data_IF_846933103732
#
_entry.id   IF_846933103732
#
_cell.length_a   1.000
_cell.length_b   1.000
_cell.length_c   1.000
_cell.angle_alpha   90.00
_cell.angle_beta   90.00
_cell.angle_gamma   90.00
#
_symmetry.space_group_name_H-M   'P 1'
#
loop_
_entity.id
_entity.type
_entity.pdbx_description
1 polymer ?
#
# COMPACT_ATOMS: atom_id res chain seq x y z
N UNK A 1 11.10 23.63 25.90
CA UNK A 1 10.40 23.59 24.69
C UNK A 1 11.25 22.79 23.44
N UNK A 2 11.44 21.58 23.88
CA UNK A 2 11.33 21.28 22.93
C UNK A 2 10.53 20.78 21.72
N UNK A 3 10.46 21.13 20.53
CA UNK A 3 9.66 21.01 19.24
C UNK A 3 9.12 19.98 18.83
N UNK A 4 8.02 18.84 19.53
CA UNK A 4 7.55 17.99 18.91
C UNK A 4 7.45 17.95 17.58
N UNK A 5 8.73 16.54 16.94
CA UNK A 5 8.10 16.69 15.60
C UNK A 5 6.75 15.91 15.46
N UNK A 6 6.74 15.74 14.74
CA UNK A 6 5.58 15.03 14.60
C UNK A 6 5.86 13.50 13.79
N UNK A 7 5.31 12.57 14.68
CA UNK A 7 5.78 11.71 13.99
C UNK A 7 5.24 10.65 13.00
N UNK A 8 6.15 10.85 12.05
CA UNK A 8 5.84 10.44 10.37
C UNK A 8 5.84 8.89 10.85
N UNK A 9 4.58 8.62 10.36
CA UNK A 9 4.26 6.91 9.79
C UNK A 9 5.11 7.16 8.70
N UNK A 10 6.89 6.75 8.74
CA UNK A 10 7.08 6.33 7.41
C UNK A 10 7.53 5.30 6.95
N UNK A 11 6.63 4.76 6.27
CA UNK A 11 6.37 3.46 5.24
C UNK A 11 8.38 3.15 5.30
N UNK A 12 8.83 2.32 6.36
CA UNK A 12 10.29 2.30 6.97
C UNK A 12 10.82 0.95 6.23
N UNK A 13 10.28 0.11 4.99
CA UNK A 13 10.50 -1.02 4.50
C UNK A 13 10.57 -0.98 2.65
N UNK A 14 12.17 -1.23 2.61
CA UNK A 14 12.66 -1.85 1.49
C UNK A 14 12.25 -3.72 1.68
N UNK A 15 10.84 -3.78 1.06
CA UNK A 15 10.74 -5.32 0.86
C UNK A 15 12.03 -5.79 0.17
N UNK A 16 13.24 -6.11 0.39
CA UNK A 16 14.12 -6.99 -0.08
C UNK A 16 13.83 -8.23 0.44
N UNK A 17 13.33 -9.49 -0.43
CA UNK A 17 12.96 -10.16 -0.28
C UNK A 17 14.38 -11.66 0.00
N UNK A 18 15.14 -10.70 1.22
CA UNK A 18 16.35 -11.52 1.33
C UNK A 18 16.20 -12.07 2.65
N UNK A 19 16.07 -13.69 2.93
CA UNK A 19 16.18 -14.45 3.60
C UNK A 19 17.38 -13.79 4.60
N UNK A 20 16.95 -13.75 5.66
CA UNK A 20 17.34 -13.32 7.35
C UNK A 20 19.09 -13.95 6.76
N UNK A 21 19.81 -13.28 6.07
CA UNK A 21 21.07 -13.98 5.86
C UNK A 21 21.90 -12.83 6.14
N UNK A 22 22.49 -11.34 7.51
CA UNK A 22 23.50 -11.04 7.58
C UNK A 22 24.02 -9.58 6.12
N UNK A 23 22.83 -9.95 5.10
CA UNK A 23 22.68 -8.39 4.32
C UNK A 23 22.77 -7.12 5.11
N UNK A 24 23.43 -6.36 4.69
CA UNK A 24 23.13 -4.55 5.16
C UNK A 24 22.39 -4.10 3.76
N UNK A 25 20.73 -4.28 4.44
CA UNK A 25 20.09 -4.07 3.62
C UNK A 25 19.14 -2.34 4.45
N UNK A 26 20.09 -1.35 4.29
CA UNK A 26 19.85 -0.29 4.63
C UNK A 26 19.22 0.66 3.31
N UNK A 27 18.21 1.36 3.55
CA UNK A 27 17.75 2.24 2.51
C UNK A 27 19.43 2.91 1.46
N UNK A 28 20.07 3.37 2.53
CA UNK A 28 21.31 3.72 1.91
C UNK A 28 22.01 2.95 0.81
N UNK A 29 22.17 1.87 2.00
CA UNK A 29 22.96 0.39 0.92
C UNK A 29 22.22 -0.02 -0.47
N UNK A 30 21.09 -0.12 -0.30
CA UNK A 30 20.20 -0.29 -1.22
C UNK A 30 20.12 0.53 -2.94
N UNK A 31 20.26 1.88 -2.40
CA UNK A 31 20.45 3.08 -3.36
C UNK A 31 21.88 2.84 -4.37
N UNK A 32 23.25 2.69 -3.18
CA UNK A 32 24.50 2.16 -3.75
C UNK A 32 24.49 1.17 -4.23
N UNK A 33 24.05 0.22 -4.31
CA UNK A 33 24.05 -1.10 -5.15
C UNK A 33 22.96 -0.82 -6.36
N UNK A 34 21.91 -0.19 -6.01
CA UNK A 34 20.57 -0.02 -7.57
C UNK A 34 20.15 -1.16 -7.11
N UNK A 35 20.00 -1.48 -6.14
CA UNK A 35 18.95 -2.32 -5.95
C UNK A 35 17.44 -2.24 -4.54
N UNK A 36 17.62 -0.59 -4.74
CA UNK A 36 15.87 -0.16 -4.50
C UNK A 36 14.89 -0.24 -5.18
N UNK A 37 14.96 -0.39 -5.97
CA UNK A 37 13.28 -0.58 -6.81
C UNK A 37 13.41 -2.40 -6.87
N UNK A 38 14.35 -3.01 -6.38
CA UNK A 38 14.02 -4.86 -6.41
C UNK A 38 13.89 -4.90 -5.19
N UNK A 39 12.60 -6.34 -5.62
CA UNK A 39 11.71 -6.92 -4.26
C UNK A 39 12.16 -8.24 -4.67
N UNK A 40 13.15 -8.98 -5.07
CA UNK A 40 14.42 -10.17 -5.49
C UNK A 40 12.74 -10.99 -6.22
N UNK A 41 13.24 -12.57 -6.36
CA UNK A 41 12.81 -13.05 -7.58
C UNK A 41 11.47 -14.17 -7.14
N UNK A 42 10.99 -13.92 -5.66
CA UNK A 42 10.26 -14.52 -4.84
C UNK A 42 8.54 -15.09 -5.01
N UNK A 43 8.15 -13.72 -6.04
CA UNK A 43 7.46 -13.95 -7.03
C UNK A 43 6.17 -12.78 -5.89
N UNK A 44 4.62 -12.51 -6.47
CA UNK A 44 3.94 -11.45 -6.34
C UNK A 44 3.45 -11.06 -4.78
N UNK A 45 3.46 -12.65 -3.94
CA UNK A 45 3.26 -12.78 -2.36
C UNK A 45 4.35 -12.78 -1.61
N UNK A 46 5.57 -11.76 -2.00
CA UNK A 46 7.11 -12.19 -1.42
C UNK A 46 6.75 -10.57 -0.01
N UNK A 47 6.30 -9.96 -0.32
CA UNK A 47 5.96 -8.90 0.62
C UNK A 47 4.86 -9.38 1.89
N UNK A 48 3.76 -10.14 1.53
CA UNK A 48 3.11 -10.48 1.98
C UNK A 48 3.48 -11.39 3.15
N UNK A 49 4.18 -12.23 2.59
CA UNK A 49 5.16 -13.45 3.15
C UNK A 49 6.36 -12.88 4.33
N UNK A 50 6.55 -11.53 3.92
CA UNK A 50 7.66 -11.09 5.00
C UNK A 50 7.02 -10.24 5.95
N UNK A 51 5.62 -10.30 5.77
CA UNK A 51 4.89 -9.48 6.88
C UNK A 51 4.03 -10.78 7.91
N UNK A 52 3.90 -12.19 7.03
CA UNK A 52 3.36 -12.90 8.01
C UNK A 52 4.97 -13.26 8.99
N UNK A 53 6.08 -13.35 8.13
CA UNK A 53 7.11 -13.77 9.56
C UNK A 53 7.39 -12.82 10.25
N UNK A 54 6.93 -11.42 10.40
CA UNK A 54 7.00 -10.42 11.23
C UNK A 54 6.20 -10.26 12.27
N UNK A 55 4.87 -10.94 11.87
CA UNK A 55 3.77 -11.25 12.42
C UNK A 55 3.94 -12.15 13.57
N UNK A 56 4.51 -13.51 13.04
CA UNK A 56 4.72 -14.22 14.24
C UNK A 56 5.68 -13.84 15.04
N UNK A 57 7.26 -13.30 14.46
CA UNK A 57 7.98 -12.94 15.79
C UNK A 57 6.94 -11.57 16.94
N UNK A 58 5.96 -10.70 16.20
CA UNK A 58 5.27 -10.35 17.39
C UNK A 58 4.26 -11.49 18.23
N UNK A 59 3.84 -12.15 17.34
CA UNK A 59 3.06 -12.78 18.66
C UNK A 59 3.53 -14.08 19.27
N UNK A 60 4.95 -14.38 18.81
CA UNK A 60 6.07 -15.20 19.80
C UNK A 60 5.90 -14.09 20.97
N UNK A 61 6.18 -13.18 20.82
CA UNK A 61 7.10 -12.27 21.93
C UNK A 61 5.96 -11.85 22.80
N UNK A 62 4.15 -11.30 22.10
CA UNK A 62 3.00 -10.94 23.06
C UNK A 62 2.09 -12.22 22.55
N UNK A 63 1.91 -12.99 23.10
CA UNK A 63 0.69 -13.85 22.50
C UNK A 63 -0.38 -13.87 22.96
N UNK A 64 -0.64 -12.96 24.15
CA UNK A 64 -1.87 -12.59 24.81
C UNK A 64 -3.01 -11.23 23.93
N UNK A 65 -2.06 -10.41 22.98
CA UNK A 65 -2.54 -9.50 22.37
C UNK A 65 -3.27 -9.86 21.08
N UNK A 66 -4.20 -9.10 21.26
CA UNK A 66 -4.92 -9.12 19.45
C UNK A 66 -3.78 -8.71 18.32
N UNK A 67 -3.88 -8.89 16.92
CA UNK A 67 -3.46 -8.71 16.25
C UNK A 67 -4.69 -8.19 15.29
N UNK A 68 -4.22 -6.35 15.16
CA UNK A 68 -4.39 -5.63 14.19
C UNK A 68 -3.54 -5.77 12.86
N UNK A 69 -4.19 -5.03 11.90
CA UNK A 69 -3.42 -5.32 10.61
C UNK A 69 -3.26 -3.97 9.60
N UNK A 70 -2.77 -3.21 9.66
CA UNK A 70 -2.61 -1.61 9.15
C UNK A 70 -2.15 -1.46 7.70
N UNK A 71 -2.86 -1.23 6.96
CA UNK A 71 -1.75 -1.03 5.34
C UNK A 71 -2.51 0.16 4.59
N UNK A 72 -1.80 1.05 4.22
CA UNK A 72 -1.63 2.21 3.81
C UNK A 72 -1.24 2.39 2.38
N UNK A 73 -1.70 2.76 1.33
CA UNK A 73 -1.79 2.56 -0.27
C UNK A 73 -1.08 1.06 -0.65
N UNK A 74 0.40 1.13 -1.06
CA UNK A 74 0.65 -0.40 -1.69
C UNK A 74 0.93 -1.39 -0.18
N UNK A 75 0.67 -0.63 1.13
CA UNK A 75 0.31 -1.65 2.00
C UNK A 75 -0.80 -2.20 2.33
N UNK A 76 -1.82 -1.25 2.00
CA UNK A 76 -3.05 -1.88 2.29
C UNK A 76 -3.72 -2.84 0.83
N UNK A 77 -2.83 -2.93 -0.29
CA UNK A 77 -2.91 -3.99 -1.07
C UNK A 77 -2.26 -5.52 -0.74
N UNK A 78 -0.86 -4.89 -0.32
CA UNK A 78 -0.21 -5.94 0.66
C UNK A 78 -1.40 -6.96 1.85
N UNK A 79 -1.87 -5.90 2.59
CA UNK A 79 -2.48 -6.18 3.69
C UNK A 79 -4.58 -7.20 3.33
N UNK A 80 -4.54 -6.78 1.77
CA UNK A 80 -5.98 -7.47 1.30
C UNK A 80 -5.34 -8.73 0.81
N UNK A 81 -4.05 -8.87 0.56
CA UNK A 81 -3.82 -10.28 0.15
C UNK A 81 -2.93 -11.12 1.64
N UNK A 82 -2.95 -10.51 2.01
CA UNK A 82 -2.54 -11.05 3.69
C UNK A 82 -4.25 -11.31 4.34
N UNK A 83 -4.68 -10.54 3.85
CA UNK A 83 -6.05 -10.96 4.83
C UNK A 83 -6.82 -12.28 3.97
N UNK A 84 -6.52 -12.37 2.75
CA UNK A 84 -6.94 -13.17 2.24
C UNK A 84 -6.74 -14.66 2.21
N UNK A 85 -5.02 -14.93 2.89
CA UNK A 85 -4.26 -16.26 2.75
C UNK A 85 -4.25 -16.25 4.20
N UNK A 86 -3.89 -15.21 5.71
CA UNK A 86 -4.32 -15.55 6.57
C UNK A 86 -4.89 -14.54 8.07
N UNK A 87 -5.90 -14.03 7.45
CA UNK A 87 -6.97 -13.47 8.31
C UNK A 87 -7.36 -14.10 9.03
N UNK A 88 -7.89 -15.35 9.41
CA UNK A 88 -7.91 -15.99 10.66
C UNK A 88 -7.03 -15.77 11.73
N UNK A 89 -5.92 -15.73 11.13
CA UNK A 89 -4.70 -14.73 12.04
C UNK A 89 -5.04 -13.62 12.66
N UNK A 90 -5.82 -12.51 12.20
CA UNK A 90 -5.91 -11.21 12.74
C UNK A 90 -7.26 -11.13 13.46
N UNK A 91 -7.34 -9.92 14.27
CA UNK A 91 -8.31 -9.35 15.05
C UNK A 91 -8.77 -8.45 14.38
N UNK A 92 -8.38 -8.32 13.27
CA UNK A 92 -9.18 -6.97 12.27
C UNK A 92 -7.98 -6.34 10.92
N UNK A 93 -8.94 -6.01 9.99
CA UNK A 93 -7.96 -5.47 9.12
C UNK A 93 -8.55 -3.86 8.78
N UNK A 94 -7.42 -3.07 8.64
CA UNK A 94 -7.25 -1.48 8.33
C UNK A 94 -6.99 -1.51 7.10
N UNK A 95 -7.90 -0.99 5.64
CA UNK A 95 -7.29 -0.55 4.85
C UNK A 95 -7.31 1.04 4.22
N UNK A 96 -6.05 1.67 4.72
CA UNK A 96 -6.26 3.11 4.02
C UNK A 96 -5.64 3.24 2.62
N UNK A 97 -6.53 4.64 2.06
CA UNK A 97 -5.91 4.73 0.51
C UNK A 97 -5.93 3.45 -0.28
N UNK A 98 -6.76 2.83 -0.45
CA UNK A 98 -6.72 1.20 -1.28
C UNK A 98 -7.25 1.44 -2.58
N UNK A 99 -6.80 0.87 -3.83
CA UNK A 99 -7.42 0.88 -4.60
C UNK A 99 -8.10 0.00 -4.98
N UNK A 100 -8.82 0.15 -6.34
CA UNK A 100 -9.88 -0.81 -6.91
C UNK A 100 -9.58 -1.51 -7.75
N UNK A 101 -10.02 -0.95 -9.08
CA UNK A 101 -9.38 -2.33 -9.89
C UNK A 101 -8.28 -1.20 -11.17
N UNK A 102 -7.32 -1.70 -10.90
CA UNK A 102 -6.43 -0.87 -11.74
C UNK A 102 -6.41 -1.20 -13.23
N UNK A 103 -6.13 0.05 -14.15
CA UNK A 103 -6.47 0.05 -15.91
C UNK A 103 -5.42 -0.61 -16.10
N UNK A 104 -5.09 -0.87 -17.79
CA UNK A 104 -3.71 -1.49 -18.50
C UNK A 104 -3.47 -2.43 -17.89
N UNK A 105 -3.40 -3.25 -16.72
CA UNK A 105 -3.33 -4.07 -15.82
C UNK A 105 -2.66 -5.25 -16.53
N UNK A 106 -3.62 -5.75 -17.37
CA UNK A 106 -2.86 -7.28 -18.13
C UNK A 106 -2.29 -6.59 -19.49
N UNK A 107 -2.50 -5.22 -20.10
CA UNK A 107 -1.42 -5.05 -21.43
C UNK A 107 0.01 -4.78 -20.87
N UNK A 108 0.18 -3.99 -19.72
CA UNK A 108 1.56 -3.70 -19.03
C UNK A 108 1.93 -4.53 -18.36
N UNK A 109 1.45 -5.27 -17.80
CA UNK A 109 2.01 -7.05 -17.65
C UNK A 109 2.12 -7.95 -18.46
N UNK A 110 2.02 -7.84 -19.89
CA UNK A 110 2.23 -8.60 -21.26
C UNK A 110 3.65 -8.30 -21.63
N UNK A 111 3.82 -6.74 -21.47
CA UNK A 111 4.65 -5.96 -21.79
C UNK A 111 6.17 -6.07 -20.79
N UNK A 112 5.81 -6.43 -19.27
CA UNK A 112 6.76 -6.32 -18.73
C UNK A 112 7.25 -7.82 -19.14
N UNK A 113 6.51 -9.09 -19.35
CA UNK A 113 6.55 -10.23 -19.57
C UNK A 113 8.12 -10.34 -20.47
N UNK A 114 7.80 -9.45 -21.87
CA UNK A 114 8.50 -9.60 -22.96
C UNK A 114 10.03 -8.84 -22.83
N UNK A 115 10.07 -8.12 -21.46
CA UNK A 115 11.22 -7.14 -21.16
C UNK A 115 11.99 -7.99 -20.49
N UNK A 116 11.37 -9.24 -19.21
CA UNK A 116 11.95 -10.32 -18.48
C UNK A 116 12.24 -11.32 -19.29
N UNK A 117 11.84 -11.57 -19.93
CA UNK A 117 12.21 -12.51 -21.38
C UNK A 117 13.52 -12.15 -22.30
N UNK A 118 13.48 -10.66 -22.53
CA UNK A 118 14.49 -10.76 -23.23
C UNK A 118 15.82 -10.00 -22.38
N UNK A 119 15.68 -10.63 -20.99
CA UNK A 119 16.92 -10.60 -20.00
C UNK A 119 16.64 -9.16 -18.92
N UNK A 120 16.17 -8.09 -19.48
CA UNK A 120 15.20 -7.13 -18.85
C UNK A 120 14.64 -6.72 -17.69
N UNK A 121 15.18 -7.89 -16.82
CA UNK A 121 14.66 -8.35 -15.70
C UNK A 121 14.87 -7.18 -14.49
N UNK A 122 15.68 -6.79 -14.04
CA UNK A 122 16.03 -5.87 -13.17
C UNK A 122 16.85 -4.45 -13.73
N UNK A 123 16.26 -3.96 -14.79
CA UNK A 123 16.07 -3.36 -15.64
C UNK A 123 15.21 -2.47 -15.27
N UNK A 124 15.07 -1.38 -15.50
CA UNK A 124 13.86 -0.19 -14.59
C UNK A 124 13.26 0.46 -16.35
N UNK A 125 11.66 0.49 -16.76
CA UNK A 125 11.46 1.16 -17.57
C UNK A 125 10.20 2.73 -17.28
N UNK A 126 10.57 3.23 -16.81
CA UNK A 126 9.07 4.25 -16.18
C UNK A 126 7.74 4.91 -16.69
N UNK A 127 8.37 4.16 -18.54
CA UNK A 127 7.16 4.34 -18.99
C UNK A 127 6.01 2.94 -18.80
N UNK A 128 6.69 1.77 -18.11
CA UNK A 128 5.51 1.07 -17.69
C UNK A 128 5.08 1.51 -16.49
N UNK A 129 5.72 2.15 -15.19
CA UNK A 129 4.78 3.16 -14.25
C UNK A 129 4.21 3.53 -14.60
N UNK A 130 4.15 4.43 -15.65
CA UNK A 130 3.59 5.71 -16.08
C UNK A 130 2.07 5.38 -17.00
N UNK A 131 2.49 4.13 -17.72
CA UNK A 131 1.29 3.52 -18.18
C UNK A 131 -0.01 2.78 -17.04
N UNK A 132 0.71 2.43 -16.25
CA UNK A 132 -0.17 1.77 -15.19
C UNK A 132 -1.12 2.62 -14.12
N UNK A 133 -0.11 4.05 -14.13
CA UNK A 133 -0.28 4.95 -13.20
C UNK A 133 -0.98 5.83 -13.15
N UNK A 134 -0.46 6.48 -14.61
CA UNK A 134 -0.82 7.94 -15.24
C UNK A 134 -1.72 8.69 -15.05
N UNK A 135 -2.79 7.12 -15.69
CA UNK A 135 -4.45 7.92 -15.94
C UNK A 135 -5.01 8.01 -14.22
N UNK A 136 -4.35 7.80 -13.27
CA UNK A 136 -4.81 7.94 -12.00
C UNK A 136 -4.54 9.34 -11.67
N UNK A 137 -3.23 9.61 -11.87
CA UNK A 137 -2.48 10.91 -11.16
C UNK A 137 -3.25 12.42 -12.17
N UNK A 138 -3.41 12.17 -13.42
CA UNK A 138 -4.17 13.07 -14.28
C UNK A 138 -5.01 14.41 -13.81
N UNK A 139 -5.74 13.46 -13.14
CA UNK A 139 -6.56 15.11 -12.10
C UNK A 139 -6.07 15.34 -11.33
N UNK A 140 -4.95 14.97 -10.58
CA UNK A 140 -4.27 16.05 -9.82
C UNK A 140 -3.45 17.14 -9.94
N UNK A 141 -2.89 16.66 -11.19
CA UNK A 141 -1.70 17.19 -12.30
C UNK A 141 -1.48 18.49 -13.12
N UNK A 142 -3.05 19.05 -12.86
CA UNK A 142 -3.37 20.45 -13.17
C UNK A 142 -2.64 21.21 -12.21
N UNK A 143 -1.17 22.27 -12.77
CA UNK A 143 -0.61 23.16 -12.46
C UNK A 143 0.14 22.24 -11.24
N UNK A 144 0.43 21.18 -11.14
CA UNK A 144 1.54 19.93 -10.20
C UNK A 144 2.50 20.69 -11.11
N UNK A 145 3.90 21.12 -9.87
CA UNK A 145 4.89 21.47 -9.85
C UNK A 145 6.51 20.43 -9.49
N UNK A 146 6.25 19.65 -8.49
CA UNK A 146 6.67 18.73 -8.03
C UNK A 146 6.54 16.99 -8.57
N UNK A 147 5.03 16.64 -8.99
CA UNK A 147 4.84 15.57 -9.34
C UNK A 147 4.17 14.70 -8.43
N UNK A 148 3.97 15.16 -7.07
CA UNK A 148 3.29 14.10 -6.15
C UNK A 148 2.15 14.93 -5.16
N UNK A 149 1.68 16.14 -6.02
CA UNK A 149 0.75 16.63 -5.65
C UNK A 149 -0.76 15.94 -4.79
N UNK A 150 -0.59 14.37 -5.51
CA UNK A 150 -1.86 13.97 -5.32
C UNK A 150 -1.54 13.23 -3.98
N UNK A 151 -0.56 12.97 -3.47
CA UNK A 151 -0.55 12.55 -1.96
C UNK A 151 -1.25 13.18 -0.76
N UNK A 152 -1.27 14.83 -0.97
CA UNK A 152 -1.53 15.84 -0.29
C UNK A 152 -1.80 17.08 -0.73
N UNK A 153 -2.84 17.63 0.22
CA UNK A 153 -2.40 19.07 -0.34
C UNK A 153 -1.75 20.26 0.35
N UNK A 154 -1.21 19.74 1.60
CA UNK A 154 -0.18 20.66 2.08
C UNK A 154 1.01 20.70 1.57
N UNK A 155 1.53 21.74 0.95
CA UNK A 155 2.64 22.38 0.43
C UNK A 155 3.85 21.76 0.87
N UNK A 156 3.82 21.50 2.35
CA UNK A 156 5.03 21.24 3.12
C UNK A 156 5.32 19.61 3.48
N UNK A 157 4.07 19.38 3.47
CA UNK A 157 4.10 17.61 2.94
C UNK A 157 4.60 17.15 1.64
N UNK A 158 4.08 18.18 0.47
CA UNK A 158 4.51 17.63 -0.38
C UNK A 158 5.76 17.61 -0.87
N UNK A 159 6.68 19.02 -0.35
CA UNK A 159 8.09 19.43 -0.48
C UNK A 159 9.09 17.94 0.63
N UNK A 160 8.53 18.34 1.54
CA UNK A 160 9.19 17.05 2.08
C UNK A 160 9.16 15.83 1.74
N UNK A 161 7.76 14.96 1.06
CA UNK A 161 8.42 13.72 0.61
C UNK A 161 8.58 14.10 -0.63
N UNK A 162 9.18 14.91 -1.43
CA UNK A 162 9.97 15.12 -2.50
C UNK A 162 11.27 15.53 -2.41
N UNK A 163 11.89 15.93 -1.00
CA UNK A 163 13.06 15.89 -0.57
C UNK A 163 13.30 14.73 -0.25
N UNK A 164 12.38 13.73 0.42
CA UNK A 164 13.49 12.53 0.80
C UNK A 164 14.11 11.64 0.14
N UNK A 165 15.30 11.42 0.19
CA UNK A 165 15.74 10.41 -0.99
C UNK A 165 15.43 9.04 -0.85
N UNK A 166 14.60 8.95 -0.16
CA UNK A 166 14.01 7.32 0.58
C UNK A 166 12.45 6.84 -0.32
N UNK A 167 11.97 8.60 -0.41
CA UNK A 167 10.38 8.71 -0.35
C UNK A 167 10.33 9.06 -1.62
N UNK A 168 10.94 9.59 -2.23
CA UNK A 168 10.34 10.41 -3.68
C UNK A 168 10.47 9.85 -4.54
N UNK A 169 9.75 9.21 -5.22
CA UNK A 169 9.53 8.34 -6.40
C UNK A 169 11.06 8.23 -7.52
N UNK A 170 12.31 8.71 -7.38
CA UNK A 170 13.86 8.78 -7.66
C UNK A 170 14.41 7.50 -8.17
N UNK A 171 13.65 6.26 -7.89
CA UNK A 171 14.25 4.83 -8.27
C UNK A 171 13.53 4.16 -8.29
N UNK A 172 13.00 4.12 -10.10
CA UNK A 172 12.08 3.03 -10.59
C UNK A 172 12.21 1.74 -10.03
N UNK A 173 10.91 0.82 -9.88
CA UNK A 173 11.21 0.07 -9.83
C UNK A 173 12.00 -1.35 -10.68
N UNK A 174 12.13 -2.16 -10.77
CA UNK A 174 13.01 -3.01 -11.87
C UNK A 174 11.75 -3.75 -12.07
N UNK A 175 11.83 -4.11 -13.43
CA UNK A 175 10.63 -4.70 -14.49
C UNK A 175 9.96 -5.97 -14.26
N UNK A 176 10.77 -6.59 -13.41
CA UNK A 176 10.66 -8.12 -12.72
C UNK A 176 9.80 -8.16 -10.90
N UNK A 177 10.06 -6.30 -10.59
CA UNK A 177 9.45 -5.85 -9.14
C UNK A 177 7.90 -5.41 -9.72
N UNK A 178 8.00 -4.96 -10.47
CA UNK A 178 6.98 -4.25 -10.86
C UNK A 178 5.68 -5.29 -11.55
N UNK A 179 6.29 -6.37 -11.87
CA UNK A 179 5.31 -7.95 -12.56
C UNK A 179 4.78 -8.02 -11.57
N UNK A 180 5.63 -8.43 -10.51
CA UNK A 180 4.59 -8.97 -9.11
C UNK A 180 3.86 -8.41 -8.64
N UNK A 181 4.55 -7.16 -8.53
CA UNK A 181 3.63 -6.03 -8.20
C UNK A 181 1.95 -6.14 -9.39
N UNK A 182 2.12 -6.17 -10.02
CA UNK A 182 0.79 -6.48 -11.30
C UNK A 182 0.10 -7.64 -10.45
N UNK A 183 0.64 -8.68 -10.78
CA UNK A 183 0.49 -10.10 -10.57
C UNK A 183 -0.24 -10.16 -8.77
N UNK A 184 0.16 -9.35 -8.10
CA UNK A 184 -0.56 -9.06 -6.50
C UNK A 184 -1.67 -8.58 -6.92
N UNK A 185 -1.85 -7.76 -7.54
CA UNK A 185 -2.68 -6.69 -8.12
C UNK A 185 -3.90 -7.37 -8.40
N UNK A 186 -4.11 -8.37 -9.53
CA UNK A 186 -4.66 -9.55 -10.18
C UNK A 186 -4.93 -10.01 -9.35
N UNK A 187 -4.74 -10.68 -8.31
CA UNK A 187 -5.06 -11.47 -7.35
C UNK A 187 -6.11 -10.93 -6.47
N UNK A 188 -5.89 -9.53 -5.89
CA UNK A 188 -7.08 -8.93 -5.25
C UNK A 188 -7.94 -7.50 -5.38
N UNK A 189 -7.82 -7.56 -6.60
CA UNK A 189 -8.90 -6.80 -7.54
C UNK A 189 -10.23 -7.06 -7.87
N UNK A 190 -10.75 -8.21 -7.75
CA UNK A 190 -11.65 -9.22 -7.77
C UNK A 190 -12.80 -9.63 -6.47
N UNK A 191 -14.03 -10.05 -6.41
CA UNK A 191 -14.30 -11.08 -5.67
C UNK A 191 -14.20 -12.35 -5.47
N UNK A 192 -13.34 -12.88 -6.06
CA UNK A 192 -12.93 -13.74 -5.82
C UNK A 192 -11.87 -14.21 -4.82
N UNK A 193 -10.97 -12.70 -4.58
CA UNK A 193 -10.12 -12.34 -3.41
C UNK A 193 -10.89 -12.20 -1.95
N UNK A 194 -12.56 -11.41 -2.07
CA UNK A 194 -13.22 -11.23 -1.49
C UNK A 194 -13.74 -12.60 -0.40
N UNK A 195 -13.51 -13.43 -0.98
CA UNK A 195 -14.57 -15.16 -0.47
C UNK A 195 -13.02 -15.69 -0.15
N UNK A 196 -11.99 -15.42 0.02
CA UNK A 196 -10.84 -16.22 0.16
C UNK A 196 -10.70 -14.94 1.76
N UNK A 197 -11.12 -13.93 2.50
CA UNK A 197 -11.03 -12.77 3.43
C UNK A 197 -12.30 -14.05 4.14
N UNK A 198 -11.79 -14.33 5.86
CA UNK A 198 -12.99 -14.59 6.58
C UNK A 198 -13.84 -13.46 6.38
N UNK A 199 -15.04 -13.84 6.74
CA UNK A 199 -16.47 -13.29 6.67
C UNK A 199 -16.91 -12.54 8.05
N UNK A 200 -15.79 -13.21 9.33
CA UNK A 200 -16.38 -12.25 10.18
C UNK A 200 -15.28 -11.47 10.58
N UNK A 201 -13.84 -11.59 9.73
CA UNK A 201 -13.07 -10.90 10.14
C UNK A 201 -13.53 -9.10 10.11
N UNK A 202 -13.39 -8.23 10.77
CA UNK A 202 -13.67 -7.09 10.98
C UNK A 202 -12.66 -6.21 10.04
N UNK A 203 -13.60 -4.88 9.18
CA UNK A 203 -12.61 -4.54 8.61
C UNK A 203 -13.17 -3.13 7.95
N UNK A 204 -12.18 -2.04 8.00
CA UNK A 204 -12.21 -0.46 8.40
C UNK A 204 -11.65 -0.05 6.97
N UNK A 205 -11.97 0.39 6.25
CA UNK A 205 -11.53 1.04 5.10
C UNK A 205 -12.09 2.36 5.24
N UNK A 206 -10.50 3.29 5.25
CA UNK A 206 -10.43 5.20 5.34
C UNK A 206 -9.67 5.63 4.13
N UNK A 207 -10.32 6.77 3.53
CA UNK A 207 -9.06 7.42 2.18
C UNK A 207 -9.78 8.93 2.13
N UNK A 208 -9.09 9.87 1.80
CA UNK A 208 -9.42 11.02 0.99
C UNK A 208 -10.54 10.51 -0.11
N UNK A 209 -11.93 11.73 0.06
CA UNK A 209 -12.31 11.78 -0.79
C UNK A 209 -12.08 12.12 -2.39
N UNK A 210 -10.67 13.02 -2.61
CA UNK A 210 -9.67 13.32 -3.55
C UNK A 210 -8.72 12.63 -3.88
N UNK A 211 -8.42 10.88 -3.09
CA UNK A 211 -7.33 10.43 -3.15
C UNK A 211 -7.62 9.63 -4.59
N UNK A 212 -6.53 10.01 -5.66
CA UNK A 212 -6.35 8.79 -7.05
C UNK A 212 -6.59 8.06 -6.98
N UNK A 213 -5.50 7.47 -6.07
CA UNK A 213 -5.45 5.40 -5.86
C UNK A 213 -6.60 4.79 -5.90
N UNK A 214 -7.38 5.62 -4.97
CA UNK A 214 -8.65 4.75 -4.56
C UNK A 214 -9.79 5.29 -5.62
N UNK A 215 -9.24 6.15 -6.90
CA UNK A 215 -10.17 6.17 -8.12
C UNK A 215 -11.34 7.13 -7.08
N UNK A 216 -11.26 8.76 -6.18
CA UNK A 216 -11.75 9.54 -6.17
C UNK A 216 -12.92 8.86 -5.01
N UNK A 217 -12.71 8.02 -4.52
CA UNK A 217 -13.73 7.40 -3.61
C UNK A 217 -13.97 5.56 -4.36
N UNK A 218 -13.98 5.65 -5.47
CA UNK A 218 -14.97 4.93 -6.14
C UNK A 218 -14.65 3.05 -5.71
N UNK A 219 -12.93 2.99 -5.83
CA UNK A 219 -12.02 2.28 -5.50
C UNK A 219 -12.31 1.46 -4.44
N UNK A 220 -12.72 2.24 -3.44
CA UNK A 220 -12.39 2.00 -2.16
C UNK A 220 -13.82 1.43 -1.91
N UNK A 221 -14.89 2.22 -2.37
CA UNK A 221 -16.31 1.44 -2.45
C UNK A 221 -16.55 0.14 -2.94
N UNK A 222 -15.97 -0.20 -4.22
CA UNK A 222 -15.63 -1.40 -5.29
C UNK A 222 -14.97 -1.93 -4.34
N UNK A 223 -13.84 -1.98 -3.09
CA UNK A 223 -13.41 -3.25 -2.50
C UNK A 223 -14.21 -3.11 -1.52
N UNK A 224 -15.04 -2.58 -0.28
CA UNK A 224 -16.68 -2.61 0.42
C UNK A 224 -17.58 -3.85 0.05
N UNK A 225 -17.56 -3.33 -1.36
CA UNK A 225 -18.83 -3.88 -2.08
C UNK A 225 -18.47 -5.51 -2.40
N UNK A 226 -17.32 -5.85 -3.03
CA UNK A 226 -16.83 -6.99 -2.81
C UNK A 226 -17.00 -7.81 -1.70
N UNK A 227 -16.65 -7.10 -0.56
CA UNK A 227 -16.86 -8.03 0.66
C UNK A 227 -18.06 -8.12 1.47
N UNK A 228 -19.07 -6.99 1.06
CA UNK A 228 -20.09 -7.11 1.38
C UNK A 228 -21.48 -8.33 0.84
N UNK A 229 -20.74 -8.03 -0.69
CA UNK A 229 -21.16 -8.83 -1.65
C UNK A 229 -20.96 -10.62 -1.29
N UNK A 230 -19.82 -11.27 -0.98
CA UNK A 230 -19.62 -11.84 -0.23
C UNK A 230 -19.80 -12.50 1.10
N UNK A 231 -20.99 -11.85 1.42
CA UNK A 231 -21.30 -11.99 2.84
C UNK A 231 -20.51 -11.46 4.17
N UNK A 232 -19.17 -10.34 3.93
CA UNK A 232 -18.94 -10.06 5.38
C UNK A 232 -19.88 -8.71 6.07
N UNK A 233 -20.04 -9.14 7.22
CA UNK A 233 -20.74 -8.11 8.11
C UNK A 233 -20.55 -7.38 8.86
N UNK A 234 -19.28 -6.86 9.28
CA UNK A 234 -18.47 -6.05 9.94
C UNK A 234 -17.21 -5.53 8.43
N UNK A 235 -18.19 -4.51 7.69
CA UNK A 235 -17.18 -3.57 6.79
C UNK A 235 -17.57 -1.69 7.25
N UNK A 236 -16.72 -1.44 7.76
CA UNK A 236 -16.99 -0.26 7.59
C UNK A 236 -16.25 0.86 6.71
N UNK A 237 -17.12 1.58 5.83
CA UNK A 237 -16.22 2.93 5.47
C UNK A 237 -16.40 4.07 5.44
N UNK A 238 -15.24 4.86 5.76
CA UNK A 238 -15.51 6.31 6.06
C UNK A 238 -14.58 6.79 5.04
N UNK A 239 -15.01 8.08 4.47
CA UNK A 239 -14.13 8.63 3.36
C UNK A 239 -14.22 10.28 4.25
N UNK A 240 -12.97 10.69 4.30
CA UNK A 240 -12.81 12.26 4.44
C UNK A 240 -12.47 13.39 3.21
N UNK A 241 -13.78 14.18 3.19
CA UNK A 241 -13.90 14.80 2.09
C UNK A 241 -13.24 16.23 2.15
N UNK A 242 -12.63 16.33 0.88
CA UNK A 242 -11.59 17.27 0.37
C UNK A 242 -10.03 17.00 0.72
N UNK A 243 -9.91 15.98 1.18
CA UNK A 243 -8.71 14.63 1.33
C UNK A 243 -8.27 14.16 0.35
N UNK A 244 -6.68 14.20 0.16
CA UNK A 244 -6.16 13.31 -0.92
C UNK A 244 -5.65 12.05 -0.24
N UNK A 245 -4.71 11.48 -0.33
CA UNK A 245 -4.10 9.98 -0.56
C UNK A 245 -3.22 9.81 0.87
N UNK A 246 -2.66 11.28 1.36
CA UNK A 246 -2.44 10.91 2.88
C UNK A 246 -3.20 11.32 3.72
N UNK A 247 -4.17 11.12 4.45
CA UNK A 247 -5.22 11.59 5.31
C UNK A 247 -4.63 11.51 6.78
N UNK A 248 -3.76 10.86 7.17
CA UNK A 248 -3.20 11.12 8.17
C UNK A 248 -1.86 12.21 8.11
N UNK A 249 -1.20 12.52 7.38
CA UNK A 249 -0.28 13.69 7.18
C UNK A 249 -0.81 15.24 7.22
N UNK A 250 -2.35 15.29 7.21
CA UNK A 250 -3.19 16.78 7.09
C UNK A 250 -3.30 17.09 8.75
N UNK A 251 -2.58 18.31 9.19
CA UNK A 251 -2.74 18.56 10.28
C UNK A 251 -4.28 18.93 10.37
N UNK A 252 -4.93 19.52 10.26
CA UNK A 252 -6.13 19.38 10.54
C UNK A 252 -7.24 18.06 10.68
N UNK A 253 -6.84 17.21 9.97
CA UNK A 253 -7.70 16.27 10.53
C UNK A 253 -6.93 14.46 10.71
N UNK A 254 -5.62 14.86 11.10
CA UNK A 254 -4.79 13.69 11.17
C UNK A 254 -4.92 12.61 12.95
N UNK A 255 -5.83 13.82 13.79
CA UNK A 255 -6.41 13.36 14.87
C UNK A 255 -8.04 12.57 14.89
N UNK A 256 -8.47 13.67 13.66
CA UNK A 256 -9.61 12.89 13.85
C UNK A 256 -9.36 11.43 13.07
N UNK A 257 -8.66 11.34 12.26
CA UNK A 257 -8.26 9.99 11.73
C UNK A 257 -7.55 9.20 12.76
N UNK A 258 -6.80 9.03 13.43
CA UNK A 258 -6.07 8.79 14.37
C UNK A 258 -7.35 8.07 15.21
N UNK A 259 -8.34 9.02 15.55
CA UNK A 259 -9.60 8.65 17.03
C UNK A 259 -10.66 8.26 16.16
N UNK A 260 -10.59 8.20 14.70
CA UNK A 260 -11.63 7.23 14.20
C UNK A 260 -10.68 5.66 14.02
N UNK A 261 -9.42 5.37 14.01
CA UNK A 261 -8.86 3.78 14.25
C UNK A 261 -9.06 3.49 15.81
N UNK A 262 -8.66 4.41 16.46
CA UNK A 262 -8.59 3.90 18.18
C UNK A 262 -10.32 3.68 18.45
N UNK A 263 -10.73 4.20 18.07
CA UNK A 263 -12.72 3.97 17.94
C UNK A 263 -13.01 2.77 17.56
N UNK A 264 -12.83 2.72 16.53
CA UNK A 264 -12.97 0.95 15.36
C UNK A 264 -12.21 0.16 16.25
N UNK A 265 -10.90 0.24 16.53
CA UNK A 265 -10.14 -0.72 17.35
C UNK A 265 -10.44 -1.09 18.85
N UNK A 266 -11.46 -0.18 19.52
CA UNK A 266 -12.23 -0.10 20.93
C UNK A 266 -13.27 -1.24 20.84
N UNK A 267 -14.36 -1.47 19.54
CA UNK A 267 -14.94 -2.19 19.39
C UNK A 267 -14.82 -3.49 18.70
N UNK A 268 -13.82 -3.53 18.78
CA UNK A 268 -12.73 -5.30 18.49
C UNK A 268 -12.78 -6.46 19.62
N UNK A 269 -13.02 -5.35 20.80
CA UNK A 269 -12.41 -6.02 21.83
C UNK A 269 -13.85 -6.82 22.55
#
# INVERSE_FOLDING_TARGET
>A
DIPVRPHRFHQPFPCNGATMNNIDTTPATAIANNTWGDWGDAGPHTMMEDEKLFKDLVCEKYPDLPYFMFGHSMGSMIARDFSAKYGEELTGAIYCGTPGIFKNTHEVRAKLDQAVEAGGAHESDPAFVNELTGWMFARCSEGATLGNEWICHDPYVQKDHAEDPFDAFTHPTHNISLRDFIDMMLCIENEEWAKKVPQNLPILLIAGDQDPVGNFGEGVYQVANWLIDTGHEDVITKLYSGYRHEIHNYDDIKFDVEETIINWLDMQD
#
